data_IF_011107483345
#
_entry.id   IF_011107483345
#
_cell.length_a   1.000
_cell.length_b   1.000
_cell.length_c   1.000
_cell.angle_alpha   90.00
_cell.angle_beta   90.00
_cell.angle_gamma   90.00
#
_symmetry.space_group_name_H-M   'P 1'
#
loop_
_entity.id
_entity.type
_entity.pdbx_description
1 polymer ?
#
# COMPACT_ATOMS: atom_id res chain seq x y z
N UNK A 1 11.35 -0.17 10.10
CA UNK A 1 11.11 -0.75 10.85
C UNK A 1 11.84 -0.92 12.45
N UNK A 2 11.75 -0.32 13.29
CA UNK A 2 12.40 0.09 14.25
C UNK A 2 13.06 -1.08 14.76
N UNK A 3 12.73 -2.09 14.73
CA UNK A 3 13.47 -3.84 14.99
C UNK A 3 13.52 -4.66 13.93
N UNK A 4 14.19 -4.31 13.17
CA UNK A 4 14.62 -5.37 11.94
C UNK A 4 15.28 -6.74 12.26
N UNK A 5 14.55 -7.63 11.82
CA UNK A 5 15.05 -9.23 12.37
C UNK A 5 13.85 -9.82 13.48
N UNK A 6 13.29 -9.39 13.81
CA UNK A 6 12.48 -10.02 14.86
C UNK A 6 11.16 -10.53 14.60
N UNK A 7 10.45 -11.98 15.06
CA UNK A 7 9.13 -12.14 14.59
C UNK A 7 8.39 -11.30 15.08
N UNK A 8 7.12 -11.46 14.87
CA UNK A 8 6.02 -10.58 14.75
C UNK A 8 5.58 -10.98 16.62
N UNK A 9 5.57 -11.88 16.92
CA UNK A 9 5.52 -11.87 18.94
C UNK A 9 6.18 -10.79 19.44
N UNK A 10 7.59 -10.96 18.69
CA UNK A 10 8.64 -10.30 19.75
C UNK A 10 8.24 -8.81 19.50
N UNK A 11 8.32 -8.34 18.28
CA UNK A 11 7.83 -6.83 17.73
C UNK A 11 6.51 -6.60 18.43
N UNK A 12 5.60 -7.39 18.40
CA UNK A 12 4.16 -6.86 18.97
C UNK A 12 4.44 -6.74 21.04
N UNK A 13 5.31 -7.54 21.48
CA UNK A 13 5.90 -7.65 23.04
C UNK A 13 6.48 -6.32 23.20
N UNK A 14 8.00 -6.19 22.41
CA UNK A 14 8.55 -4.21 22.72
C UNK A 14 7.71 -3.11 22.21
N UNK A 15 6.26 -3.36 21.57
CA UNK A 15 5.75 -2.72 21.39
C UNK A 15 4.36 -2.25 22.37
N UNK A 16 4.87 -3.05 23.39
CA UNK A 16 3.47 -3.24 24.56
C UNK A 16 1.57 -3.53 23.60
N UNK A 17 2.04 -4.28 23.08
CA UNK A 17 0.60 -4.22 22.31
C UNK A 17 -0.29 -6.13 22.51
N UNK A 18 -0.54 -5.77 23.76
CA UNK A 18 -1.52 -6.56 24.52
C UNK A 18 -2.49 -7.29 23.97
N UNK A 19 -3.20 -6.38 23.46
CA UNK A 19 -4.44 -6.75 22.96
C UNK A 19 -4.45 -7.37 21.25
N UNK A 20 -3.19 -7.58 20.82
CA UNK A 20 -2.94 -7.64 19.45
C UNK A 20 -3.31 -9.28 19.85
N UNK A 21 -3.98 -10.11 18.55
CA UNK A 21 -4.01 -11.61 18.23
C UNK A 21 -2.03 -12.02 18.42
N UNK A 22 -2.12 -13.42 18.97
CA UNK A 22 -1.44 -13.46 19.32
C UNK A 22 -0.47 -14.60 17.87
N UNK A 23 -1.27 -14.83 16.47
CA UNK A 23 -1.16 -15.37 15.42
C UNK A 23 -0.62 -14.40 14.08
N UNK A 24 -0.10 -14.72 13.12
CA UNK A 24 -0.36 -13.83 11.68
C UNK A 24 -1.28 -13.72 11.09
N UNK A 25 -2.45 -14.34 11.62
CA UNK A 25 -3.60 -14.67 10.63
C UNK A 25 -4.18 -13.57 9.64
N UNK A 26 -4.64 -12.28 10.61
CA UNK A 26 -4.91 -11.21 9.99
C UNK A 26 -3.73 -10.43 8.96
N UNK A 27 -2.55 -10.96 9.23
CA UNK A 27 -1.47 -10.26 8.26
C UNK A 27 -1.58 -10.78 6.99
N UNK A 28 -1.60 -12.35 7.31
CA UNK A 28 -1.71 -13.45 5.68
C UNK A 28 -2.78 -13.37 5.29
N UNK A 29 -4.00 -12.87 5.73
CA UNK A 29 -5.46 -12.22 4.88
C UNK A 29 -5.24 -11.06 4.47
N UNK A 30 -4.57 -9.80 5.34
CA UNK A 30 -4.69 -8.73 4.80
C UNK A 30 -3.72 -8.33 3.49
N UNK A 31 -4.41 -8.27 2.32
CA UNK A 31 -3.30 -7.59 1.24
C UNK A 31 -2.60 -6.49 1.64
N UNK A 32 -1.49 -5.93 1.01
CA UNK A 32 -0.64 -4.90 1.58
C UNK A 32 0.08 -4.29 -0.29
N UNK A 33 -0.29 -3.24 -0.82
CA UNK A 33 0.09 -2.41 -1.30
C UNK A 33 1.20 -2.06 -0.59
N UNK A 34 2.67 -1.24 -1.01
CA UNK A 34 3.62 -0.65 -0.30
C UNK A 34 4.08 -0.08 -1.50
N UNK A 35 4.62 1.08 -1.61
CA UNK A 35 5.01 2.60 -2.71
C UNK A 35 5.74 3.22 -2.20
N UNK A 36 6.96 3.48 -2.81
CA UNK A 36 7.70 4.38 -2.58
C UNK A 36 8.73 5.20 -3.67
N UNK A 37 9.06 6.29 -3.92
CA UNK A 37 9.86 6.57 -4.53
C UNK A 37 11.64 6.68 -4.34
N UNK A 38 11.82 6.32 -5.38
CA UNK A 38 13.68 5.78 -4.97
C UNK A 38 14.56 7.38 -4.60
N UNK A 39 13.78 8.28 -5.19
CA UNK A 39 14.57 10.05 -4.60
C UNK A 39 13.88 10.37 -3.71
N UNK A 40 13.03 10.23 -2.84
CA UNK A 40 12.33 10.73 -1.53
C UNK A 40 13.38 11.31 -0.69
N UNK A 41 13.78 12.14 -0.77
CA UNK A 41 14.77 12.88 0.13
C UNK A 41 14.84 13.28 2.00
N UNK A 42 13.53 12.37 2.02
CA UNK A 42 12.61 12.44 3.68
C UNK A 42 12.65 11.38 4.28
N UNK A 43 12.19 9.80 3.86
CA UNK A 43 11.84 9.15 4.01
C UNK A 43 13.01 8.12 2.97
N UNK A 44 14.23 7.47 3.56
CA UNK A 44 15.42 7.13 2.65
C UNK A 44 14.26 5.73 1.88
N UNK A 45 14.36 5.08 0.84
CA UNK A 45 13.64 3.55 -0.16
C UNK A 45 14.17 2.58 1.14
N UNK A 46 15.36 2.89 1.57
CA UNK A 46 15.97 2.16 2.47
C UNK A 46 14.93 1.49 3.68
N UNK A 47 14.45 2.48 4.06
CA UNK A 47 13.54 1.84 5.40
C UNK A 47 12.24 1.02 4.88
N UNK A 48 11.82 2.06 3.53
CA UNK A 48 10.33 1.20 2.70
C UNK A 48 11.20 -0.59 2.82
N UNK A 49 12.28 -0.67 2.04
CA UNK A 49 12.32 -1.97 1.44
C UNK A 49 12.70 -2.76 2.80
N UNK A 50 12.84 -2.29 4.00
CA UNK A 50 13.35 -2.64 5.69
C UNK A 50 12.22 -2.98 5.96
N UNK A 51 10.66 -2.14 5.69
CA UNK A 51 9.58 -2.09 5.99
C UNK A 51 8.83 -3.54 5.33
N UNK A 52 8.95 -3.31 4.09
CA UNK A 52 8.26 -4.31 3.16
C UNK A 52 9.13 -5.86 3.46
N UNK A 53 10.25 -5.75 3.75
CA UNK A 53 10.61 -6.91 4.05
C UNK A 53 9.98 -7.84 5.55
N UNK A 54 10.21 -6.94 6.86
CA UNK A 54 9.67 -7.16 7.72
C UNK A 54 8.06 -7.67 7.73
N UNK A 55 7.84 -6.98 6.99
CA UNK A 55 5.96 -7.43 6.83
C UNK A 55 5.92 -8.98 5.89
N UNK A 56 6.63 -9.02 4.76
CA UNK A 56 6.74 -10.65 4.41
C UNK A 56 7.17 -11.37 5.52
N UNK A 57 8.03 -10.95 6.20
CA UNK A 57 8.81 -12.26 7.43
C UNK A 57 7.67 -11.88 8.64
N UNK A 58 6.65 -11.60 8.68
CA UNK A 58 5.48 -11.98 9.61
C UNK A 58 4.39 -12.53 8.70
N UNK A 59 4.73 -12.59 7.26
CA UNK A 59 3.64 -13.45 6.91
C UNK A 59 2.98 -12.40 5.80
N UNK A 60 3.07 -11.27 5.46
CA UNK A 60 1.94 -10.45 5.01
C UNK A 60 2.03 -10.49 3.47
N UNK A 61 0.93 -10.81 2.66
CA UNK A 61 1.28 -10.46 0.94
C UNK A 61 1.57 -8.93 0.81
N UNK A 62 2.61 -8.81 0.57
CA UNK A 62 2.61 -7.59 -0.06
C UNK A 62 3.62 -7.38 -1.54
N UNK A 63 2.65 -6.55 -2.05
CA UNK A 63 2.97 -5.92 -3.27
C UNK A 63 3.55 -4.65 -3.25
N UNK A 64 5.07 -4.37 -3.65
CA UNK A 64 5.96 -3.21 -3.70
C UNK A 64 6.54 -2.70 -5.03
N UNK A 65 5.75 -1.73 -5.17
CA UNK A 65 6.42 -0.94 -6.05
C UNK A 65 7.34 0.43 -5.52
N UNK A 66 8.30 0.27 -6.79
CA UNK A 66 9.35 1.79 -6.71
C UNK A 66 9.37 2.30 -7.93
N UNK A 67 9.78 3.42 -7.50
CA UNK A 67 9.06 4.99 -8.45
C UNK A 67 10.78 5.28 -8.96
N UNK A 68 11.11 5.50 -9.58
CA UNK A 68 12.37 6.34 -10.05
C UNK A 68 11.82 7.86 -9.14
N UNK A 69 11.40 8.46 -9.10
CA UNK A 69 11.13 9.77 -9.10
C UNK A 69 9.46 9.82 -8.49
N UNK A 70 9.52 11.43 -7.86
CA UNK A 70 8.25 11.55 -7.42
C UNK A 70 8.88 12.19 -5.73
N UNK A 71 9.75 12.26 -5.25
CA UNK A 71 10.12 12.96 -4.32
C UNK A 71 9.29 12.30 -3.12
N UNK A 72 9.02 12.74 -2.07
CA UNK A 72 8.38 12.48 -1.10
C UNK A 72 6.88 12.21 -1.22
N UNK A 73 6.61 12.73 -2.05
CA UNK A 73 4.49 12.95 -2.79
C UNK A 73 4.58 11.72 -3.18
N UNK A 74 2.87 11.38 -3.16
CA UNK A 74 2.56 10.01 -4.11
C UNK A 74 2.87 10.47 -5.30
N UNK A 75 3.39 9.45 -5.69
CA UNK A 75 3.75 9.19 -7.32
C UNK A 75 2.24 9.29 -8.20
N UNK A 76 2.31 10.32 -9.02
CA UNK A 76 0.89 10.43 -9.60
C UNK A 76 1.51 10.58 -10.71
N UNK A 77 0.35 10.94 -11.93
CA UNK A 77 -0.81 9.70 -11.81
C UNK A 77 -0.30 7.83 -11.23
N UNK A 78 0.96 7.67 -11.57
CA UNK A 78 1.11 6.25 -11.49
C UNK A 78 0.77 5.48 -10.64
N UNK A 79 1.43 6.16 -9.41
CA UNK A 79 1.17 5.41 -8.38
C UNK A 79 -0.48 5.27 -7.50
N UNK A 80 -1.29 6.56 -8.07
CA UNK A 80 -2.69 6.28 -8.29
C UNK A 80 -3.60 5.18 -8.67
N UNK A 81 -2.89 5.05 -10.10
CA UNK A 81 -3.23 3.83 -10.79
C UNK A 81 -3.57 2.76 -10.14
N UNK A 82 -2.11 2.55 -9.94
CA UNK A 82 -1.22 1.37 -8.90
C UNK A 82 -2.56 0.99 -7.63
N UNK A 83 -2.41 2.13 -6.97
CA UNK A 83 -3.69 1.77 -5.79
C UNK A 83 -4.76 1.28 -6.20
N UNK A 84 -5.76 2.11 -7.44
CA UNK A 84 -7.08 2.11 -7.76
C UNK A 84 -6.96 0.68 -8.55
N UNK A 85 -5.87 -0.12 -8.98
CA UNK A 85 -5.66 -1.06 -9.60
C UNK A 85 -5.55 -2.39 -8.63
N UNK A 86 -5.08 -2.20 -7.65
CA UNK A 86 -4.89 -3.17 -6.15
C UNK A 86 -5.92 -3.14 -5.35
N UNK A 87 -7.24 -2.23 -5.05
CA UNK A 87 -8.01 -2.34 -5.13
C UNK A 87 -9.10 -3.29 -5.39
N UNK A 88 -9.31 -2.80 -6.33
CA UNK A 88 -10.12 -3.18 -7.46
C UNK A 88 -10.23 -4.85 -7.71
N UNK A 89 -8.55 -5.29 -7.78
CA UNK A 89 -8.75 -6.50 -7.29
C UNK A 89 -8.96 -7.06 -6.04
N UNK A 90 -8.74 -6.66 -5.03
CA UNK A 90 -8.94 -7.58 -3.40
C UNK A 90 -9.96 -6.37 -2.56
N UNK A 91 -10.73 -5.69 -3.25
CA UNK A 91 -11.60 -5.03 -2.30
C UNK A 91 -12.94 -5.68 -3.27
N UNK A 92 -13.02 -4.38 -4.52
CA UNK A 92 -13.73 -5.10 -5.58
C UNK A 92 -14.29 -6.09 -6.67
N UNK A 93 -13.53 -7.40 -6.54
CA UNK A 93 -13.05 -8.02 -7.64
C UNK A 93 -13.86 -9.17 -7.58
N UNK A 94 -14.88 -9.44 -8.91
CA UNK A 94 -16.15 -10.49 -8.87
C UNK A 94 -17.26 -10.65 -8.20
N UNK A 95 -17.91 -9.66 -7.86
CA UNK A 95 -19.37 -9.86 -8.02
C UNK A 95 -19.96 -10.23 -9.94
N UNK A 96 -20.49 -11.69 -9.82
CA UNK A 96 -20.82 -12.36 -11.11
C UNK A 96 -21.87 -10.59 -11.87
N UNK A 97 -21.84 -11.34 -13.44
CA UNK A 97 -23.17 -11.55 -14.01
C UNK A 97 -23.91 -10.61 -13.75
N UNK A 98 -23.96 -9.03 -13.46
CA UNK A 98 -25.00 -8.27 -13.13
C UNK A 98 -24.83 -6.98 -13.85
N UNK A 99 -25.93 -6.30 -14.62
CA UNK A 99 -26.06 -5.32 -15.55
C UNK A 99 -25.79 -3.95 -15.00
N UNK A 100 -24.58 -3.69 -15.51
CA UNK A 100 -24.36 -2.32 -15.51
C UNK A 100 -25.34 -1.43 -16.01
N UNK A 101 -26.09 -0.27 -14.51
CA UNK A 101 -26.42 0.46 -15.36
C UNK A 101 -25.58 1.93 -15.73
N UNK A 102 -25.72 2.10 -16.95
CA UNK A 102 -24.52 3.09 -17.60
C UNK A 102 -24.79 4.13 -16.58
N UNK A 103 -23.52 5.02 -16.26
CA UNK A 103 -23.43 6.59 -15.60
C UNK A 103 -22.67 7.22 -16.29
N UNK A 104 -23.49 7.81 -17.49
CA UNK A 104 -22.78 8.81 -18.33
C UNK A 104 -22.09 9.75 -17.72
N UNK A 105 -20.49 10.03 -17.53
CA UNK A 105 -19.98 10.85 -16.96
C UNK A 105 -20.23 11.90 -18.05
N UNK A 106 -20.98 13.16 -18.16
CA UNK A 106 -21.06 13.89 -19.03
C UNK A 106 -19.38 14.73 -18.62
N UNK A 107 -18.63 15.29 -19.68
CA UNK A 107 -17.76 16.19 -19.99
C UNK A 107 -17.69 17.92 -18.96
N UNK A 108 -17.17 17.94 -18.60
CA UNK A 108 -16.85 19.40 -18.45
C UNK A 108 -15.48 19.88 -18.74
N UNK A 109 -14.74 21.07 -18.53
CA UNK A 109 -13.60 20.96 -19.10
C UNK A 109 -12.53 21.51 -17.98
N UNK A 110 -11.43 21.61 -18.74
CA UNK A 110 -10.08 21.73 -18.61
C UNK A 110 -10.27 23.62 -17.97
N UNK A 111 -9.73 23.78 -17.13
CA UNK A 111 -8.81 24.67 -16.84
C UNK A 111 -8.48 25.07 -14.87
N UNK A 112 -7.51 24.43 -14.87
CA UNK A 112 -6.69 25.42 -13.61
C UNK A 112 -5.71 26.13 -13.81
N UNK A 113 -5.58 27.83 -14.52
CA UNK A 113 -4.80 28.29 -14.95
C UNK A 113 -3.95 29.04 -13.42
N UNK A 114 -2.51 28.54 -13.11
CA UNK A 114 -1.80 28.60 -12.14
C UNK A 114 -1.00 30.11 -12.64
N UNK A 115 -1.47 31.33 -12.48
CA UNK A 115 -0.26 32.85 -12.78
C UNK A 115 -0.19 33.14 -10.86
#
# INVERSE_FOLDING_TARGET
>A
MPFPGRTLHETREVLGLEDAPAGDEVLRNTPVLLEHCVDDPLVLVANGRALRDSLRGFGAQVEWVEYPDGGHWFNSPAGMDDVARFLNRHILGATGTGQNPSTQLDAAPDAIDLS
#
